data_IF_203995401919
#
_entry.id   IF_203995401919
#
_cell.length_a   1.000
_cell.length_b   1.000
_cell.length_c   1.000
_cell.angle_alpha   90.00
_cell.angle_beta   90.00
_cell.angle_gamma   90.00
#
_symmetry.space_group_name_H-M   'P 1'
#
loop_
_entity.id
_entity.type
_entity.pdbx_description
1 polymer ?
#
# COMPACT_ATOMS: atom_id res chain seq x y z
N UNK A 1 -17.47 -6.97 -16.86
CA UNK A 1 -16.36 -7.71 -16.45
C UNK A 1 -16.72 -8.55 -15.61
N UNK A 2 -16.31 -9.82 -15.65
CA UNK A 2 -16.40 -10.72 -14.41
C UNK A 2 -15.41 -10.73 -13.53
N UNK A 3 -15.18 -10.88 -12.04
CA UNK A 3 -14.17 -11.01 -11.51
C UNK A 3 -14.27 -12.20 -10.62
N UNK A 4 -12.82 -13.24 -10.24
CA UNK A 4 -12.77 -14.51 -10.00
C UNK A 4 -11.61 -14.09 -9.18
N UNK A 5 -11.93 -14.40 -7.71
CA UNK A 5 -10.89 -14.32 -6.82
C UNK A 5 -9.85 -15.87 -7.10
N UNK A 6 -8.66 -15.73 -6.69
CA UNK A 6 -7.40 -16.56 -6.61
C UNK A 6 -7.11 -17.19 -5.15
N UNK A 7 -5.99 -17.72 -4.98
CA UNK A 7 -5.91 -18.31 -4.09
C UNK A 7 -5.39 -17.67 -2.67
N UNK A 8 -4.95 -16.08 -3.26
CA UNK A 8 -5.02 -15.02 -2.27
C UNK A 8 -5.89 -14.17 -2.59
N UNK A 9 -7.26 -13.83 -2.00
CA UNK A 9 -8.09 -13.41 -2.17
C UNK A 9 -7.95 -11.90 -2.60
N UNK A 10 -7.22 -11.14 -2.28
CA UNK A 10 -6.76 -9.50 -2.92
C UNK A 10 -6.26 -9.25 -4.27
N UNK A 11 -5.52 -10.70 -4.78
CA UNK A 11 -5.23 -10.91 -6.21
C UNK A 11 -6.69 -11.23 -6.96
N UNK A 12 -6.93 -10.82 -8.21
CA UNK A 12 -8.05 -10.74 -8.74
C UNK A 12 -7.82 -11.07 -10.19
N UNK A 13 -8.48 -11.86 -10.77
CA UNK A 13 -8.20 -12.36 -12.25
C UNK A 13 -9.39 -11.43 -12.67
N UNK A 14 -9.55 -10.66 -13.65
CA UNK A 14 -10.52 -9.63 -14.45
C UNK A 14 -10.84 -10.48 -15.91
N UNK A 15 -12.09 -11.26 -15.83
CA UNK A 15 -12.39 -11.67 -16.99
C UNK A 15 -13.56 -10.98 -18.14
N UNK A 16 -12.74 -9.75 -19.24
CA UNK A 16 -13.57 -9.06 -19.88
C UNK A 16 -14.80 -9.97 -20.87
N UNK A 17 -16.02 -8.95 -21.23
CA UNK A 17 -16.82 -9.51 -21.92
C UNK A 17 -16.27 -8.57 -23.21
N UNK A 18 -16.15 -9.73 -23.82
CA UNK A 18 -15.97 -9.52 -25.58
C UNK A 18 -16.92 -9.86 -26.74
N UNK A 19 -17.14 -8.52 -27.16
CA UNK A 19 -17.90 -8.48 -28.23
C UNK A 19 -17.57 -8.95 -29.50
N UNK A 20 -17.74 -9.52 -30.50
CA UNK A 20 -17.07 -10.15 -31.54
C UNK A 20 -18.17 -10.09 -32.77
N UNK A 21 -17.60 -9.85 -33.96
CA UNK A 21 -18.68 -9.60 -34.95
C UNK A 21 -17.48 -10.18 -36.65
N UNK A 22 -18.17 -9.53 -37.73
CA UNK A 22 -17.32 -10.25 -39.04
C UNK A 22 -15.83 -9.45 -39.09
N UNK A 23 -15.89 -7.71 -38.33
CA UNK A 23 -14.81 -6.95 -38.32
C UNK A 23 -13.69 -7.20 -37.51
N UNK A 24 -14.01 -8.00 -36.14
CA UNK A 24 -13.06 -8.36 -34.97
C UNK A 24 -13.56 -8.81 -34.25
N UNK A 25 -13.17 -7.69 -32.92
CA UNK A 25 -13.63 -7.49 -31.43
C UNK A 25 -13.35 -6.23 -31.17
N UNK A 26 -14.66 -6.32 -30.05
CA UNK A 26 -13.98 -4.88 -28.90
C UNK A 26 -14.28 -5.41 -27.23
N UNK A 27 -13.36 -4.82 -26.43
CA UNK A 27 -14.10 -4.96 -25.41
C UNK A 27 -13.53 -3.82 -24.48
N UNK A 28 -14.26 -3.55 -23.32
CA UNK A 28 -13.77 -2.49 -22.42
C UNK A 28 -12.57 -2.91 -21.44
N UNK A 29 -11.27 -2.65 -22.15
CA UNK A 29 -10.00 -3.09 -21.24
C UNK A 29 -10.03 -3.11 -20.01
N UNK A 30 -10.75 -1.68 -19.32
CA UNK A 30 -11.01 -1.03 -18.33
C UNK A 30 -12.18 -0.20 -18.32
N UNK A 31 -12.54 -0.18 -16.97
CA UNK A 31 -13.76 0.62 -16.53
C UNK A 31 -13.79 0.93 -15.12
N UNK A 32 -13.30 1.93 -14.52
CA UNK A 32 -12.68 2.43 -13.22
C UNK A 32 -13.89 2.04 -12.50
N UNK A 33 -15.24 2.61 -12.47
CA UNK A 33 -16.64 2.65 -11.37
C UNK A 33 -16.82 1.17 -11.46
N UNK A 34 -16.88 0.01 -12.77
CA UNK A 34 -17.01 -0.97 -12.42
C UNK A 34 -16.16 -2.12 -11.55
N UNK A 35 -14.90 -1.48 -11.68
CA UNK A 35 -13.56 -2.40 -11.03
C UNK A 35 -14.03 -1.97 -9.84
N UNK A 36 -13.94 -0.49 -9.38
CA UNK A 36 -14.20 0.05 -7.94
C UNK A 36 -15.62 -0.63 -7.35
N UNK A 37 -16.84 -0.77 -7.98
CA UNK A 37 -17.73 -1.61 -7.68
C UNK A 37 -17.81 -2.77 -7.14
N UNK A 38 -16.66 -3.88 -8.03
CA UNK A 38 -16.51 -5.46 -7.70
C UNK A 38 -15.69 -5.71 -6.98
N UNK A 39 -14.29 -4.68 -6.22
CA UNK A 39 -13.36 -4.06 -5.17
C UNK A 39 -14.53 -3.97 -3.91
N UNK A 40 -15.25 -3.20 -3.78
CA UNK A 40 -15.96 -2.74 -2.99
C UNK A 40 -17.02 -4.44 -2.46
N UNK A 41 -17.37 -4.75 -3.68
CA UNK A 41 -18.57 -6.02 -3.42
C UNK A 41 -17.78 -7.31 -2.51
N UNK A 42 -16.26 -7.09 -3.16
CA UNK A 42 -15.43 -7.78 -1.89
C UNK A 42 -14.50 -7.64 -0.63
N UNK A 43 -15.32 -6.32 -0.48
CA UNK A 43 -14.61 -5.65 0.46
C UNK A 43 -12.82 -5.35 1.14
N UNK A 44 -12.70 -5.01 -1.03
CA UNK A 44 -11.40 -5.04 -0.69
C UNK A 44 -11.04 -3.33 -1.09
N UNK A 45 -9.81 -3.31 -0.87
CA UNK A 45 -9.80 -1.31 -0.66
C UNK A 45 -9.72 -1.23 -2.23
N UNK A 46 -10.72 0.00 -2.36
CA UNK A 46 -10.36 0.79 -3.61
C UNK A 46 -8.55 1.20 -4.26
N UNK A 47 -8.07 1.32 -5.16
CA UNK A 47 -6.51 1.81 -5.62
C UNK A 47 -7.18 3.31 -5.59
N UNK A 48 -5.90 4.30 -5.42
CA UNK A 48 -5.97 5.46 -6.00
C UNK A 48 -6.05 5.30 -7.53
N UNK A 49 -6.08 6.38 -8.17
CA UNK A 49 -5.90 6.62 -9.74
C UNK A 49 -4.87 5.81 -10.40
N UNK A 50 -4.91 5.36 -11.71
CA UNK A 50 -3.65 4.57 -12.99
C UNK A 50 -3.07 5.75 -13.16
N UNK A 51 -1.74 5.83 -12.87
CA UNK A 51 -0.74 7.30 -13.45
C UNK A 51 0.06 6.78 -14.27
N UNK A 52 0.38 5.60 -14.41
CA UNK A 52 1.32 5.02 -15.83
C UNK A 52 0.68 3.91 -16.19
N UNK A 53 1.24 3.55 -17.82
CA UNK A 53 1.03 2.91 -18.74
C UNK A 53 2.72 1.99 -19.09
N UNK A 54 2.51 1.00 -18.93
CA UNK A 54 3.85 0.10 -19.64
C UNK A 54 3.71 -0.99 -20.39
N UNK A 55 4.58 -1.19 -21.01
CA UNK A 55 4.43 -2.05 -22.25
C UNK A 55 5.72 -2.95 -22.85
N UNK A 56 5.84 -3.98 -22.71
CA UNK A 56 7.32 -4.84 -22.64
C UNK A 56 6.78 -6.14 -24.36
N UNK A 57 7.50 -5.92 -25.09
CA UNK A 57 7.71 -7.34 -25.81
C UNK A 57 8.63 -7.91 -25.45
N UNK A 58 8.75 -9.49 -25.36
CA UNK A 58 9.22 -10.25 -24.64
C UNK A 58 9.42 -11.83 -25.56
N UNK A 59 10.75 -12.57 -25.60
CA UNK A 59 10.73 -13.85 -26.54
C UNK A 59 10.32 -14.66 -25.53
N UNK A 60 9.87 -16.14 -25.89
CA UNK A 60 9.49 -17.03 -24.87
C UNK A 60 11.11 -17.44 -24.02
N UNK A 61 10.57 -17.67 -22.81
CA UNK A 61 11.11 -18.09 -21.95
C UNK A 61 11.61 -16.74 -20.87
N UNK A 62 11.32 -15.69 -21.14
CA UNK A 62 12.05 -14.65 -20.82
C UNK A 62 11.02 -14.29 -18.95
N UNK A 63 11.82 -14.44 -18.03
CA UNK A 63 11.26 -14.33 -16.83
C UNK A 63 11.71 -12.37 -17.00
N UNK A 64 11.15 -11.89 -16.24
CA UNK A 64 10.84 -10.54 -15.34
C UNK A 64 10.69 -10.49 -14.20
N UNK A 65 11.11 -10.00 -13.20
CA UNK A 65 10.60 -9.90 -12.04
C UNK A 65 11.56 -10.74 -10.82
N UNK A 66 11.07 -10.96 -9.92
CA UNK A 66 9.89 -9.87 -8.98
C UNK A 66 9.98 -8.87 -8.51
N UNK A 67 9.36 -7.89 -9.21
CA UNK A 67 9.46 -6.33 -8.94
C UNK A 67 8.23 -5.96 -8.07
N UNK A 68 8.62 -4.54 -7.17
CA UNK A 68 7.65 -4.01 -6.39
C UNK A 68 8.24 -2.71 -5.92
N UNK A 69 7.44 -1.68 -5.74
CA UNK A 69 7.94 -0.81 -4.72
C UNK A 69 7.56 -0.25 -3.05
N UNK A 70 8.32 -0.43 -2.34
CA UNK A 70 7.49 0.01 -1.08
C UNK A 70 7.47 1.81 -0.72
N UNK A 71 6.28 1.55 0.17
CA UNK A 71 5.67 3.05 0.41
C UNK A 71 6.65 3.88 0.74
N UNK A 72 6.06 5.43 0.24
CA UNK A 72 5.13 5.70 0.54
C UNK A 72 5.06 5.61 -1.56
N UNK A 73 5.50 4.73 -2.60
CA UNK A 73 5.31 4.94 -3.79
C UNK A 73 5.16 3.03 -4.26
N UNK A 74 4.41 2.43 -3.15
CA UNK A 74 3.82 1.56 -3.40
C UNK A 74 3.10 1.15 -4.71
N UNK A 75 2.63 0.19 -5.63
CA UNK A 75 2.29 0.03 -6.44
C UNK A 75 1.27 -0.84 -6.32
N UNK A 76 -0.10 -0.87 -7.07
CA UNK A 76 -1.23 -1.93 -7.39
C UNK A 76 -0.55 -1.63 -9.29
N UNK A 77 -1.07 -2.62 -10.05
CA UNK A 77 -0.94 -3.49 -11.11
C UNK A 77 -1.98 -4.00 -11.55
N UNK A 78 -2.13 -3.39 -12.71
CA UNK A 78 -3.70 -4.44 -13.51
C UNK A 78 -2.81 -4.40 -14.79
N UNK A 79 -2.52 -5.89 -15.07
CA UNK A 79 -1.61 -6.13 -16.12
C UNK A 79 -2.44 -7.05 -16.92
N UNK A 80 -2.25 -7.47 -18.25
CA UNK A 80 -2.78 -8.19 -19.14
C UNK A 80 -1.77 -8.38 -20.32
N UNK A 81 -1.60 -9.43 -21.51
CA UNK A 81 -1.09 -10.01 -22.68
C UNK A 81 -2.16 -9.72 -23.65
N UNK A 82 -1.87 -8.75 -24.82
CA UNK A 82 -2.51 -8.38 -26.18
C UNK A 82 -1.94 -8.88 -27.31
N UNK A 83 -0.84 -10.12 -27.15
CA UNK A 83 -0.64 -11.00 -28.17
C UNK A 83 1.03 -11.62 -27.61
N UNK A 84 0.26 -12.96 -28.01
CA UNK A 84 1.20 -14.26 -27.46
C UNK A 84 0.32 -14.55 -25.64
N UNK A 85 1.09 -15.18 -24.79
CA UNK A 85 0.69 -15.73 -23.88
C UNK A 85 1.97 -15.80 -22.65
N UNK A 86 1.68 -15.13 -21.32
CA UNK A 86 2.54 -15.08 -20.51
C UNK A 86 1.82 -15.97 -19.02
N UNK A 87 2.66 -16.52 -18.33
CA UNK A 87 2.62 -16.79 -16.57
C UNK A 87 2.54 -16.24 -15.66
N UNK A 88 1.80 -15.20 -15.34
CA UNK A 88 2.20 -14.31 -14.38
C UNK A 88 2.03 -14.49 -13.07
N UNK A 89 2.56 -14.01 -12.26
CA UNK A 89 2.87 -14.29 -10.94
C UNK A 89 3.15 -13.06 -9.74
N UNK A 90 2.00 -12.84 -9.03
CA UNK A 90 1.69 -12.63 -7.77
C UNK A 90 2.34 -13.23 -6.53
N UNK A 91 3.46 -12.24 -5.94
CA UNK A 91 3.87 -12.62 -4.67
C UNK A 91 3.46 -11.64 -3.43
N UNK A 92 2.70 -12.60 -2.07
CA UNK A 92 2.30 -11.41 -1.19
C UNK A 92 3.75 -11.09 -0.17
N UNK A 93 4.12 -9.93 -0.32
CA UNK A 93 5.41 -9.49 0.20
C UNK A 93 5.00 -8.35 1.62
N UNK A 94 3.55 -8.73 1.93
CA UNK A 94 3.33 -7.98 3.44
C UNK A 94 3.87 -8.35 4.44
N UNK A 95 4.95 -7.86 5.76
CA UNK A 95 4.62 -8.56 6.61
C UNK A 95 4.17 -8.87 7.36
N UNK A 96 3.70 -9.87 8.22
CA UNK A 96 2.82 -10.45 9.15
C UNK A 96 1.29 -10.73 8.25
N UNK A 97 1.42 -10.39 7.09
CA UNK A 97 0.18 -11.20 6.02
C UNK A 97 -0.08 -12.73 6.48
N UNK A 98 -1.25 -13.41 6.22
CA UNK A 98 -1.22 -14.33 6.54
C UNK A 98 -0.63 -15.08 5.33
N UNK A 99 -0.97 -14.93 4.41
CA UNK A 99 -0.17 -15.38 3.04
C UNK A 99 1.51 -14.46 2.67
N UNK A 100 1.57 -14.06 3.65
CA UNK A 100 3.46 -13.49 3.36
C UNK A 100 4.47 -14.75 2.79
N UNK A 101 4.54 -14.77 2.04
CA UNK A 101 5.71 -15.49 1.20
C UNK A 101 4.97 -16.57 -0.17
N UNK A 102 3.69 -16.68 0.21
CA UNK A 102 3.06 -17.23 -1.05
C UNK A 102 2.67 -16.61 -2.02
N UNK A 103 2.32 -17.56 -3.22
CA UNK A 103 2.29 -16.79 -4.60
C UNK A 103 0.88 -17.44 -4.84
N UNK A 104 0.64 -16.69 -6.38
CA UNK A 104 -0.60 -17.16 -7.19
C UNK A 104 0.03 -16.67 -8.37
N UNK A 105 -0.31 -17.69 -9.57
CA UNK A 105 0.27 -17.89 -10.81
C UNK A 105 -1.46 -17.98 -11.63
N UNK A 106 -1.28 -17.39 -12.73
CA UNK A 106 -2.37 -17.32 -13.81
C UNK A 106 -1.71 -16.76 -15.02
N UNK A 107 -1.92 -17.91 -15.85
CA UNK A 107 -1.89 -17.95 -17.43
C UNK A 107 -2.89 -16.44 -17.95
N UNK A 108 -1.89 -15.90 -18.67
CA UNK A 108 -2.44 -14.45 -19.20
C UNK A 108 -2.53 -14.68 -21.15
N UNK A 109 -3.16 -14.12 -21.67
CA UNK A 109 -2.86 -14.51 -22.93
C UNK A 109 -3.81 -13.72 -23.87
N UNK A 110 -3.72 -13.32 -25.37
CA UNK A 110 -4.30 -12.66 -26.17
C UNK A 110 -5.47 -13.29 -26.53
N UNK A 111 -6.15 -14.67 -26.40
CA UNK A 111 -7.09 -15.67 -26.52
C UNK A 111 -8.23 -14.85 -25.86
N UNK A 112 -8.24 -15.77 -24.21
CA UNK A 112 -8.90 -15.51 -23.13
C UNK A 112 -8.83 -13.42 -22.55
N UNK A 113 -8.20 -12.98 -23.31
CA UNK A 113 -8.01 -11.80 -22.86
C UNK A 113 -8.04 -10.66 -21.12
N UNK A 114 -7.68 -12.29 -20.19
CA UNK A 114 -7.69 -12.11 -18.76
C UNK A 114 -6.47 -11.07 -18.49
N UNK A 115 -6.98 -10.37 -17.11
CA UNK A 115 -6.24 -9.25 -16.71
C UNK A 115 -6.00 -9.61 -15.61
N UNK A 116 -4.41 -9.40 -14.90
CA UNK A 116 -4.93 -9.88 -13.61
C UNK A 116 -4.82 -8.42 -12.65
N UNK A 117 -5.45 -8.02 -11.36
CA UNK A 117 -5.20 -6.69 -10.62
C UNK A 117 -4.27 -7.89 -9.57
N UNK A 118 -3.27 -7.04 -9.17
CA UNK A 118 -2.41 -7.36 -8.27
C UNK A 118 -2.09 -5.97 -7.55
N UNK A 119 -2.24 -5.96 -5.83
CA UNK A 119 -2.35 -4.69 -5.23
C UNK A 119 -1.04 -4.28 -4.82
N UNK A 120 -1.32 -3.20 -4.33
CA UNK A 120 -0.17 -3.02 -3.45
C UNK A 120 0.67 -3.77 -2.00
N UNK A 121 2.43 -4.08 -1.89
CA UNK A 121 2.65 -4.81 -0.89
C UNK A 121 2.33 -6.35 -1.55
N UNK A 122 2.57 -6.21 -3.42
CA UNK A 122 2.79 -7.73 -3.76
C UNK A 122 4.15 -7.39 -4.77
N UNK A 123 4.74 -8.30 -4.43
CA UNK A 123 6.10 -8.64 -5.56
C UNK A 123 5.37 -9.06 -7.07
N UNK A 124 5.77 -9.14 -8.14
CA UNK A 124 5.04 -9.38 -9.51
C UNK A 124 6.21 -9.57 -10.22
N UNK A 125 5.89 -10.89 -10.92
CA UNK A 125 6.67 -11.34 -12.45
C UNK A 125 5.97 -11.93 -13.06
N UNK A 126 6.44 -11.71 -14.40
CA UNK A 126 5.87 -12.82 -14.88
C UNK A 126 6.93 -13.92 -16.39
N UNK A 127 6.78 -15.51 -16.71
CA UNK A 127 7.32 -15.69 -17.73
C UNK A 127 6.93 -15.29 -19.42
N UNK A 128 6.88 -15.61 -20.03
CA UNK A 128 6.40 -15.28 -21.77
C UNK A 128 6.75 -16.51 -21.96
N UNK A 129 5.55 -17.24 -22.32
CA UNK A 129 5.46 -18.46 -23.01
C UNK A 129 5.58 -18.80 -24.35
N UNK A 130 5.28 -17.72 -25.45
CA UNK A 130 5.57 -17.15 -26.93
C UNK A 130 6.10 -16.26 -26.96
N UNK A 131 7.72 -16.36 -28.10
CA UNK A 131 7.82 -15.43 -28.81
C UNK A 131 6.56 -14.10 -29.07
N UNK A 132 7.63 -13.14 -28.93
CA UNK A 132 7.02 -11.58 -29.24
C UNK A 132 5.52 -11.84 -28.50
N UNK A 133 5.74 -11.70 -27.40
CA UNK A 133 4.98 -11.81 -25.96
C UNK A 133 4.43 -10.24 -25.93
N UNK A 134 3.38 -9.46 -26.12
CA UNK A 134 3.05 -8.05 -25.59
C UNK A 134 2.78 -7.92 -24.41
N UNK A 135 3.35 -7.19 -23.35
CA UNK A 135 2.95 -7.63 -21.77
C UNK A 135 2.50 -6.22 -21.98
N UNK A 136 1.03 -5.46 -21.18
CA UNK A 136 0.74 -4.24 -21.29
C UNK A 136 0.06 -4.30 -19.50
N UNK A 137 0.85 -3.13 -18.81
CA UNK A 137 0.40 -3.26 -17.38
C UNK A 137 0.28 -1.82 -17.07
N UNK A 138 -0.99 -1.44 -16.27
CA UNK A 138 -1.11 -0.15 -15.62
C UNK A 138 -0.41 -0.17 -14.05
N UNK A 139 -0.06 1.16 -13.40
CA UNK A 139 0.09 1.39 -11.78
C UNK A 139 -0.34 2.85 -11.83
N UNK A 140 -1.08 2.07 -10.42
CA UNK A 140 -1.12 3.41 -9.48
C UNK A 140 -0.57 4.13 -8.96
N UNK A 141 0.75 4.21 -9.43
CA UNK A 141 1.88 4.88 -9.15
C UNK A 141 2.84 5.44 -10.48
N UNK A 142 3.86 6.20 -10.57
CA UNK A 142 4.57 6.32 -11.00
C UNK A 142 6.03 5.63 -10.59
N UNK A 143 6.93 5.16 -11.93
CA UNK A 143 7.91 4.45 -11.41
C UNK A 143 9.09 5.34 -10.42
N UNK A 144 9.44 4.82 -9.65
CA UNK A 144 10.47 5.55 -8.28
C UNK A 144 11.45 4.22 -8.36
N UNK A 145 12.26 4.83 -8.69
CA UNK A 145 14.41 4.27 -8.14
C UNK A 145 14.12 3.76 -7.15
N UNK A 146 14.68 4.92 -6.26
CA UNK A 146 14.83 4.51 -5.15
C UNK A 146 13.57 3.38 -4.14
N UNK A 147 12.81 3.81 -4.67
CA UNK A 147 11.91 2.58 -3.64
C UNK A 147 11.44 1.40 -4.37
N UNK A 148 11.97 1.14 -5.50
CA UNK A 148 12.13 -0.02 -6.20
C UNK A 148 12.71 -1.34 -5.59
N UNK A 149 12.33 -2.19 -5.26
CA UNK A 149 13.05 -3.97 -5.09
C UNK A 149 12.47 -4.56 -5.98
N UNK A 150 13.47 -5.58 -5.75
CA UNK A 150 13.35 -7.13 -6.19
C UNK A 150 13.76 -7.96 -5.17
N UNK A 151 12.77 -9.12 -5.53
CA UNK A 151 13.33 -10.48 -4.93
C UNK A 151 13.30 -11.64 -6.10
N UNK A 152 14.44 -12.56 -5.85
CA UNK A 152 15.08 -13.08 -6.85
C UNK A 152 14.09 -14.32 -7.19
N UNK A 153 13.73 -14.30 -8.56
CA UNK A 153 12.42 -14.96 -9.14
C UNK A 153 12.27 -16.82 -8.97
N UNK A 154 13.69 -17.33 -8.20
CA UNK A 154 13.70 -18.82 -7.98
C UNK A 154 13.98 -18.34 -6.70
N UNK A 155 13.47 -17.78 -5.87
CA UNK A 155 14.04 -17.97 -4.33
C UNK A 155 12.96 -19.05 -3.73
N UNK A 156 14.15 -19.92 -3.27
CA UNK A 156 13.51 -21.48 -2.75
C UNK A 156 12.50 -21.70 -1.33
N UNK A 157 12.20 -20.15 -1.00
CA UNK A 157 11.22 -19.86 0.12
C UNK A 157 9.73 -20.14 -0.46
N UNK A 158 9.88 -18.74 -1.47
CA UNK A 158 8.85 -18.61 -2.22
C UNK A 158 7.84 -19.56 -3.11
N UNK A 159 9.53 -20.40 -4.00
CA UNK A 159 9.12 -22.07 -4.72
C UNK A 159 8.58 -21.74 -5.74
N UNK A 160 8.37 -20.95 -6.58
CA UNK A 160 7.47 -20.77 -7.62
C UNK A 160 8.03 -22.05 -8.46
N UNK A 161 6.25 -22.54 -9.04
CA UNK A 161 6.64 -23.43 -10.14
C UNK A 161 6.38 -22.60 -11.51
N UNK A 162 7.39 -22.16 -11.88
CA UNK A 162 7.81 -21.55 -13.39
C UNK A 162 7.51 -22.39 -14.43
N UNK A 163 6.41 -22.56 -15.69
CA UNK A 163 6.37 -22.90 -16.91
C UNK A 163 6.99 -23.06 -17.56
N UNK A 164 8.73 -23.20 -17.60
CA UNK A 164 9.58 -22.96 -17.97
C UNK A 164 10.23 -24.08 -19.15
N UNK A 165 10.54 -24.66 -20.37
CA UNK A 165 10.29 -25.05 -21.15
C UNK A 165 12.12 -25.22 -21.81
N UNK A 166 12.91 -25.32 -21.13
CA UNK A 166 14.66 -24.91 -21.41
C UNK A 166 15.13 -23.86 -20.54
N UNK A 167 16.28 -23.59 -21.04
CA UNK A 167 16.77 -22.38 -20.59
C UNK A 167 15.88 -21.51 -20.35
N UNK A 168 15.90 -20.57 -18.99
CA UNK A 168 15.29 -18.99 -18.38
C UNK A 168 16.17 -17.89 -19.81
N UNK A 169 15.43 -16.83 -19.85
CA UNK A 169 16.52 -15.69 -19.77
C UNK A 169 15.90 -14.24 -19.15
N UNK A 170 16.96 -14.29 -18.18
CA UNK A 170 16.65 -13.41 -17.39
C UNK A 170 17.92 -12.36 -17.39
N UNK A 171 17.74 -11.05 -17.23
CA UNK A 171 18.32 -10.03 -16.92
C UNK A 171 18.96 -9.68 -15.56
N UNK A 172 20.64 -9.38 -15.69
CA UNK A 172 21.29 -9.20 -14.87
C UNK A 172 20.76 -8.73 -13.62
N UNK A 173 20.29 -8.01 -13.10
CA UNK A 173 19.16 -6.89 -12.39
C UNK A 173 18.49 -8.57 -11.50
N UNK A 174 17.52 -9.05 -12.43
CA UNK A 174 16.69 -9.87 -11.92
C UNK A 174 17.42 -11.40 -10.85
N UNK A 175 18.32 -11.87 -12.17
CA UNK A 175 19.57 -12.50 -11.58
C UNK A 175 20.38 -12.59 -10.47
N UNK A 176 20.73 -11.67 -9.69
CA UNK A 176 20.84 -11.10 -8.94
C UNK A 176 20.33 -10.54 -8.14
N UNK A 177 19.34 -10.19 -7.87
CA UNK A 177 18.61 -9.85 -7.00
C UNK A 177 18.34 -10.73 -5.52
N UNK A 178 18.33 -10.17 -4.73
CA UNK A 178 17.91 -11.20 -3.47
C UNK A 178 16.77 -12.12 -2.81
N UNK A 179 17.69 -12.78 -2.33
CA UNK A 179 16.35 -13.59 -1.41
C UNK A 179 15.26 -12.65 -0.49
N UNK A 180 14.09 -13.67 -0.44
CA UNK A 180 13.23 -13.00 0.63
C UNK A 180 13.66 -12.39 1.77
N UNK A 181 14.32 -13.50 2.20
CA UNK A 181 14.87 -13.44 3.64
C UNK A 181 15.45 -11.76 3.85
N UNK A 182 16.77 -11.38 2.69
CA UNK A 182 17.41 -10.71 2.47
C UNK A 182 16.92 -9.15 1.70
N UNK A 183 15.67 -9.69 1.38
CA UNK A 183 14.70 -8.01 0.72
C UNK A 183 14.09 -7.29 1.63
N UNK A 184 14.15 -6.12 1.52
CA UNK A 184 13.71 -5.30 2.31
C UNK A 184 11.96 -5.57 1.85
N UNK A 185 11.37 -5.98 2.86
CA UNK A 185 9.72 -6.51 2.57
C UNK A 185 8.71 -5.22 2.74
N UNK A 186 7.69 -4.98 2.07
CA UNK A 186 6.54 -4.35 1.96
C UNK A 186 6.38 -4.48 3.72
N UNK A 187 6.30 -3.46 4.46
CA UNK A 187 6.10 -3.25 6.39
C UNK A 187 4.60 -2.60 5.66
N UNK A 188 3.50 -3.27 5.60
CA UNK A 188 2.25 -2.60 6.39
C UNK A 188 2.50 -1.71 7.35
N UNK A 189 2.45 -0.91 7.72
CA UNK A 189 2.47 0.17 9.28
C UNK A 189 1.35 -0.69 9.92
N UNK A 190 2.18 -1.59 10.83
CA UNK A 190 1.35 -2.93 11.78
C UNK A 190 0.56 -1.63 12.35
N UNK A 191 -0.91 -2.39 12.63
CA UNK A 191 -1.70 -1.72 13.80
C UNK A 191 -0.99 -1.82 14.95
N UNK A 192 -1.00 -0.34 15.54
CA UNK A 192 -0.82 -0.52 16.91
C UNK A 192 1.24 -0.05 16.52
N UNK A 193 1.08 0.79 15.34
CA UNK A 193 2.53 1.50 15.27
C UNK A 193 1.97 3.00 15.14
N UNK A 194 3.38 3.77 15.89
CA UNK A 194 3.91 4.88 15.71
C UNK A 194 5.03 4.91 15.56
N UNK A 195 4.72 6.56 14.56
CA UNK A 195 6.35 6.76 13.99
C UNK A 195 6.39 8.48 14.01
N UNK A 196 7.57 9.49 14.84
CA UNK A 196 7.92 10.51 14.35
C UNK A 196 8.77 10.70 13.03
N UNK A 197 8.04 11.77 12.48
CA UNK A 197 8.10 12.20 10.73
C UNK A 197 8.70 13.58 10.73
N UNK A 198 9.91 13.74 10.05
CA UNK A 198 10.57 14.94 9.95
C UNK A 198 10.03 15.47 9.06
N UNK A 199 9.31 16.82 8.96
CA UNK A 199 8.76 17.57 7.77
C UNK A 199 9.90 17.81 7.09
N UNK A 200 9.61 18.23 6.09
CA UNK A 200 10.89 19.42 4.73
C UNK A 200 9.96 20.65 5.32
N UNK A 201 11.02 21.29 5.48
CA UNK A 201 10.98 22.68 5.17
C UNK A 201 11.28 23.73 4.18
N UNK A 202 10.47 24.20 3.91
CA UNK A 202 11.03 25.05 2.27
C UNK A 202 11.05 26.72 3.11
N UNK A 203 11.85 27.31 3.08
CA UNK A 203 11.98 28.77 3.65
C UNK A 203 13.17 29.78 2.71
N UNK A 204 12.60 30.81 2.86
CA UNK A 204 13.83 31.90 2.79
C UNK A 204 13.69 33.00 3.59
N UNK A 205 14.66 34.04 3.24
CA UNK A 205 14.07 35.69 4.35
C UNK A 205 12.91 36.14 4.69
N UNK A 206 12.03 35.50 4.30
CA UNK A 206 10.63 35.82 4.43
C UNK A 206 9.72 34.72 5.51
N UNK A 207 10.14 33.67 5.82
CA UNK A 207 9.41 32.94 6.44
C UNK A 207 9.91 31.35 5.95
N UNK A 208 9.20 30.19 6.96
CA UNK A 208 9.15 28.69 6.57
C UNK A 208 7.69 28.51 6.06
N UNK A 209 7.64 27.44 5.05
CA UNK A 209 6.66 26.39 4.89
C UNK A 209 6.94 25.43 4.93
N UNK A 210 5.73 24.85 5.44
CA UNK A 210 5.65 23.36 4.52
C UNK A 210 4.51 22.32 4.82
N UNK A 211 4.30 22.52 3.66
CA UNK A 211 3.48 21.61 2.58
C UNK A 211 2.97 19.93 2.97
N UNK A 212 1.99 19.76 3.25
CA UNK A 212 1.13 18.56 4.09
C UNK A 212 0.45 17.72 2.56
N UNK A 213 1.13 17.22 2.18
CA UNK A 213 0.37 16.44 0.91
C UNK A 213 0.01 15.17 1.30
N UNK A 214 -1.02 14.21 0.74
CA UNK A 214 -1.35 12.93 0.74
C UNK A 214 -0.70 11.93 -0.43
N UNK A 215 -0.07 11.32 -0.35
CA UNK A 215 0.96 10.36 -0.93
C UNK A 215 2.30 10.77 -1.24
N UNK A 216 2.80 11.78 -0.07
CA UNK A 216 4.12 12.11 -0.28
C UNK A 216 3.85 12.17 0.79
N UNK A 217 3.87 13.25 2.04
CA UNK A 217 4.36 13.14 3.55
C UNK A 217 3.08 12.23 4.27
N UNK A 218 1.58 12.29 3.77
CA UNK A 218 0.72 11.88 4.57
C UNK A 218 0.98 10.41 4.24
N UNK A 219 0.74 9.47 4.54
CA UNK A 219 0.67 8.04 3.75
C UNK A 219 -0.78 7.83 3.60
N UNK A 220 -1.60 8.54 3.82
CA UNK A 220 -3.08 7.92 4.04
C UNK A 220 -3.94 9.19 3.09
N UNK A 221 -5.13 8.82 2.57
CA UNK A 221 -6.10 9.59 2.22
C UNK A 221 -6.97 10.35 2.97
N UNK A 222 -6.75 11.91 2.81
CA UNK A 222 -6.96 13.01 3.83
C UNK A 222 -8.63 13.00 3.63
N UNK A 223 -9.09 12.79 4.62
CA UNK A 223 -10.54 12.87 4.58
C UNK A 223 -11.25 13.79 5.48
N UNK A 224 -10.62 13.83 6.78
CA UNK A 224 -10.20 15.21 7.72
C UNK A 224 -9.15 16.10 8.15
N UNK A 225 -8.81 16.98 8.15
CA UNK A 225 -8.28 17.78 9.02
C UNK A 225 -9.20 18.81 9.98
N UNK A 226 -8.36 18.92 11.60
CA UNK A 226 -8.71 19.96 12.20
C UNK A 226 -7.50 19.97 13.54
N UNK A 227 -7.94 21.35 14.18
CA UNK A 227 -6.89 21.43 14.84
C UNK A 227 -7.72 21.91 16.52
N UNK A 228 -6.31 21.28 17.89
CA UNK A 228 -6.73 21.90 18.53
C UNK A 228 -5.89 23.22 19.47
N UNK A 229 -6.50 23.97 20.11
CA UNK A 229 -5.83 25.08 20.55
C UNK A 229 -6.63 25.26 21.66
N UNK A 230 -5.71 26.47 22.42
CA UNK A 230 -6.59 27.35 24.02
C UNK A 230 -7.14 25.82 24.85
N UNK A 231 -5.73 24.75 25.02
CA UNK A 231 -5.95 24.36 26.01
C UNK A 231 -5.73 24.74 26.79
N UNK A 232 -6.42 24.41 28.33
CA UNK A 232 -6.24 24.97 30.13
C UNK A 232 -4.48 23.84 30.33
N UNK A 233 -3.98 25.01 31.34
CA UNK A 233 -3.21 23.98 31.85
C UNK A 233 -3.56 22.98 32.59
N UNK A 234 -2.85 21.84 32.84
CA UNK A 234 -3.02 20.68 33.82
C UNK A 234 -4.44 19.65 32.94
N UNK A 235 -5.31 20.17 31.96
CA UNK A 235 -6.18 19.42 31.46
C UNK A 235 -5.41 18.62 30.72
N UNK A 236 -5.32 17.11 30.72
CA UNK A 236 -4.82 16.33 29.65
C UNK A 236 -6.16 15.83 28.72
N UNK A 237 -5.86 15.30 27.29
CA UNK A 237 -6.68 15.04 26.76
C UNK A 237 -6.53 13.77 26.12
N UNK A 238 -7.40 13.34 25.14
CA UNK A 238 -7.26 11.54 24.49
C UNK A 238 -7.89 10.68 25.30
N UNK A 239 -7.40 9.49 25.63
CA UNK A 239 -8.13 8.81 26.12
C UNK A 239 -8.87 7.78 25.26
N UNK A 240 -8.20 7.29 24.31
CA UNK A 240 -9.12 6.30 23.36
C UNK A 240 -7.88 6.05 22.29
N UNK A 241 -8.63 4.96 22.07
CA UNK A 241 -8.09 4.52 21.00
C UNK A 241 -9.11 4.18 19.48
N UNK A 242 -8.14 4.15 18.43
CA UNK A 242 -9.23 4.05 17.11
C UNK A 242 -9.32 2.51 16.61
N UNK A 243 -10.26 1.93 15.83
CA UNK A 243 -9.89 0.40 15.32
C UNK A 243 -9.59 0.84 14.06
N UNK A 244 -9.78 1.95 13.47
CA UNK A 244 -9.55 1.90 11.68
C UNK A 244 -9.11 3.23 11.55
N UNK A 245 -9.23 4.47 12.21
CA UNK A 245 -8.36 5.99 11.92
C UNK A 245 -6.85 5.53 12.58
N UNK A 246 -6.32 6.30 10.72
CA UNK A 246 -5.01 6.84 11.36
C UNK A 246 -4.92 8.39 11.46
N UNK A 247 -3.70 8.76 12.09
CA UNK A 247 -3.56 10.01 12.15
C UNK A 247 -2.45 10.42 12.06
N UNK A 248 -2.15 12.09 12.00
CA UNK A 248 -0.94 12.89 11.42
C UNK A 248 -0.96 14.07 12.29
N UNK A 249 -0.04 14.28 13.33
CA UNK A 249 -0.66 14.93 14.26
C UNK A 249 0.75 15.74 14.10
N UNK A 250 0.57 17.31 14.16
CA UNK A 250 1.53 18.12 13.72
C UNK A 250 1.55 19.46 15.21
N UNK A 251 2.72 19.91 15.49
CA UNK A 251 2.32 21.11 16.60
C UNK A 251 2.67 22.36 15.72
N UNK A 252 1.92 22.85 15.51
CA UNK A 252 2.10 24.46 14.64
C UNK A 252 2.55 25.36 15.44
N UNK A 253 2.09 25.33 16.70
CA UNK A 253 2.92 26.25 17.61
C UNK A 253 2.90 25.58 18.89
N UNK A 254 3.95 26.18 20.05
CA UNK A 254 3.73 25.15 21.21
C UNK A 254 4.52 24.32 21.27
N UNK A 255 3.75 23.45 22.35
CA UNK A 255 4.46 22.24 22.88
C UNK A 255 3.19 21.18 23.05
N UNK A 256 3.33 20.25 23.41
CA UNK A 256 2.65 18.93 24.16
C UNK A 256 3.40 17.77 23.89
N UNK A 257 2.74 17.04 25.01
CA UNK A 257 3.80 15.52 25.01
C UNK A 257 2.39 14.44 24.68
N UNK A 258 2.88 13.44 23.93
CA UNK A 258 1.66 12.68 23.56
C UNK A 258 2.45 11.22 23.76
N UNK A 259 1.75 10.70 24.58
CA UNK A 259 1.61 9.12 25.53
C UNK A 259 0.80 7.95 24.20
N UNK A 260 1.62 7.27 24.05
CA UNK A 260 1.25 6.49 23.05
C UNK A 260 1.29 4.71 23.45
N UNK A 261 0.39 4.02 23.22
CA UNK A 261 0.84 2.20 23.83
C UNK A 261 -0.17 1.32 22.92
N UNK A 262 0.66 0.53 22.53
CA UNK A 262 0.45 -0.35 21.63
C UNK A 262 -0.27 -1.92 22.10
N UNK A 263 -0.33 -1.80 23.49
CA UNK A 263 -0.76 -3.33 24.28
C UNK A 263 0.13 -3.60 24.71
N UNK A 264 2.00 -3.69 24.23
CA UNK A 264 2.51 -4.34 24.73
C UNK A 264 4.03 -3.06 24.90
N UNK A 265 3.93 -2.18 23.83
CA UNK A 265 4.80 -1.10 24.46
C UNK A 265 4.56 0.57 24.30
N UNK A 266 4.82 0.84 25.94
CA UNK A 266 4.53 2.39 26.01
C UNK A 266 5.37 3.45 25.56
N UNK A 267 5.22 4.29 24.70
CA UNK A 267 6.19 5.96 24.45
C UNK A 267 5.63 6.69 24.62
N UNK A 268 6.88 7.51 24.69
CA UNK A 268 5.68 9.25 24.89
C UNK A 268 6.97 9.93 24.14
N UNK A 269 5.98 11.37 23.00
CA UNK A 269 6.86 11.71 22.01
C UNK A 269 6.38 13.25 22.74
N UNK A 270 7.34 14.21 22.73
CA UNK A 270 7.29 15.71 22.74
C UNK A 270 7.16 16.12 21.36
N UNK A 271 6.15 16.72 21.33
CA UNK A 271 5.84 17.95 19.78
C UNK A 271 6.34 18.93 20.63
N UNK A 272 7.42 19.81 20.08
CA UNK A 272 7.78 20.87 20.17
C UNK A 272 8.23 21.87 19.22
N UNK A 273 8.41 21.18 18.01
CA UNK A 273 8.85 21.68 16.78
C UNK A 273 7.94 22.35 15.19
N UNK A 274 7.79 22.88 14.72
CA UNK A 274 6.65 22.45 14.02
C UNK A 274 6.89 21.74 12.46
N UNK A 275 8.25 21.40 12.40
CA UNK A 275 9.16 20.28 11.44
C UNK A 275 8.76 18.94 12.00
N UNK A 276 8.06 18.45 13.12
CA UNK A 276 8.12 17.35 13.49
C UNK A 276 6.39 17.04 13.45
N UNK A 277 6.41 15.85 13.22
CA UNK A 277 4.98 15.44 12.86
C UNK A 277 5.02 13.77 13.61
N UNK A 278 3.67 13.68 14.24
CA UNK A 278 3.81 11.99 14.50
C UNK A 278 2.43 11.59 13.98
N UNK A 279 2.99 10.34 13.46
CA UNK A 279 1.69 9.57 12.64
C UNK A 279 1.91 8.46 13.50
N UNK A 280 0.54 8.28 14.04
CA UNK A 280 -0.35 7.65 14.74
C UNK A 280 -1.12 6.44 13.99
N UNK A 281 -1.25 4.77 13.92
CA UNK A 281 -2.43 4.12 13.52
C UNK A 281 -3.25 3.35 14.12
N UNK A 282 -3.97 3.20 14.03
CA UNK A 282 -5.33 2.73 14.47
C UNK A 282 -4.55 1.70 15.47
N UNK A 283 -5.48 1.22 16.65
CA UNK A 283 -5.18 0.83 17.41
C UNK A 283 -4.07 1.10 18.03
N UNK A 284 -3.93 1.85 19.26
CA UNK A 284 -2.68 3.18 19.22
C UNK A 284 -3.76 3.70 20.43
N UNK A 285 -3.78 3.42 21.77
CA UNK A 285 -4.40 4.03 22.94
C UNK A 285 -2.98 5.52 23.05
N UNK A 286 -4.11 6.53 23.17
CA UNK A 286 -2.74 7.90 23.01
C UNK A 286 -4.22 8.64 23.60
N UNK A 287 -3.00 9.32 24.41
CA UNK A 287 -2.78 10.46 25.55
C UNK A 287 -2.22 12.03 25.26
N UNK A 288 -2.69 13.43 25.40
CA UNK A 288 -2.37 14.24 25.45
C UNK A 288 -2.10 14.91 26.74
N UNK A 289 -0.89 15.35 26.97
CA UNK A 289 -0.74 16.25 28.28
C UNK A 289 0.51 17.45 28.21
N UNK A 290 0.63 18.26 29.31
CA UNK A 290 1.38 19.29 29.30
C UNK A 290 1.55 20.45 28.43
N UNK A 291 0.24 20.65 27.96
CA UNK A 291 0.02 21.33 26.89
C UNK A 291 0.71 22.82 27.08
N UNK A 292 1.58 23.51 26.47
CA UNK A 292 1.89 24.81 26.17
C UNK A 292 0.93 25.83 26.11
N UNK A 293 0.87 26.90 27.09
CA UNK A 293 -0.45 27.91 26.75
C UNK A 293 -0.54 28.45 24.97
N UNK A 294 0.15 28.45 24.38
CA UNK A 294 0.37 29.04 22.86
C UNK A 294 0.04 27.43 21.97
N UNK A 295 -0.36 26.25 22.76
CA UNK A 295 0.21 24.89 21.80
C UNK A 295 -1.49 25.30 20.47
N UNK A 296 -0.85 24.91 19.31
CA UNK A 296 -1.77 24.56 18.44
C UNK A 296 -1.45 23.19 17.70
N UNK A 297 -2.11 22.32 17.48
CA UNK A 297 -2.00 20.89 17.23
C UNK A 297 -3.15 20.73 15.91
N UNK A 298 -2.40 20.55 14.37
CA UNK A 298 -2.76 20.52 13.28
C UNK A 298 -3.39 18.75 13.43
N UNK A 299 -4.69 18.26 12.98
CA UNK A 299 -4.24 16.85 12.97
C UNK A 299 -4.89 16.61 11.74
N UNK A 300 -4.69 15.92 10.96
CA UNK A 300 -4.67 15.12 9.58
C UNK A 300 -5.83 13.47 9.93
N UNK A 301 -6.97 13.63 9.66
CA UNK A 301 -7.26 12.03 9.27
C UNK A 301 -8.02 10.84 8.21
N UNK A 302 -7.02 9.77 8.03
CA UNK A 302 -7.77 8.75 7.39
C UNK A 302 -9.20 8.79 6.97
N UNK A 303 -10.07 9.09 8.21
CA UNK A 303 -11.20 8.90 8.02
C UNK A 303 -12.36 9.66 8.74
N UNK A 304 -13.66 10.23 8.38
CA UNK A 304 -14.37 11.02 8.75
C UNK A 304 -15.14 10.56 10.26
N UNK A 305 -15.61 11.41 11.22
CA UNK A 305 -15.96 11.36 12.82
C UNK A 305 -17.32 10.12 12.34
N UNK A 306 -16.12 9.01 12.90
CA UNK A 306 -17.28 7.93 12.90
C UNK A 306 -17.58 7.42 14.74
N UNK A 307 -18.41 7.84 15.45
CA UNK A 307 -17.84 7.19 16.77
C UNK A 307 -18.22 5.77 17.12
N UNK A 308 -18.62 4.67 16.37
CA UNK A 308 -18.42 3.68 16.56
C UNK A 308 -16.94 3.22 16.15
N UNK A 309 -16.30 3.79 15.73
CA UNK A 309 -14.59 3.61 15.49
C UNK A 309 -13.43 4.12 16.86
N UNK A 310 -14.08 4.63 17.63
CA UNK A 310 -13.79 4.67 19.37
C UNK A 310 -13.30 3.80 20.18
N UNK A 311 -12.57 3.67 21.01
CA UNK A 311 -12.06 3.04 22.19
C UNK A 311 -11.51 3.37 23.29
N UNK A 312 -12.91 3.83 23.99
CA UNK A 312 -12.42 5.00 25.03
C UNK A 312 -12.40 4.00 26.15
N UNK A 313 -12.54 3.13 26.37
CA UNK A 313 -12.09 2.19 27.50
C UNK A 313 -10.66 1.40 27.33
N UNK A 314 -9.66 1.69 28.44
CA UNK A 314 -8.28 0.94 28.38
C UNK A 314 -8.17 -0.38 28.63
N UNK A 315 -8.97 -0.82 29.31
CA UNK A 315 -9.54 -2.23 29.21
C UNK A 315 -10.10 -3.10 28.36
N UNK A 316 -11.04 -1.89 27.11
CA UNK A 316 -11.89 -2.39 25.78
C UNK A 316 -10.72 -2.76 24.97
N UNK A 317 -9.88 -1.60 25.32
CA UNK A 317 -8.11 -1.75 24.15
C UNK A 317 -7.52 -3.21 24.13
N UNK A 318 -7.55 -3.17 25.95
CA UNK A 318 -6.39 -4.32 25.63
C UNK A 318 -6.90 -5.60 25.62
N UNK A 319 -8.55 -5.80 25.59
CA UNK A 319 -9.05 -7.09 24.71
C UNK A 319 -9.35 -6.71 23.79
N UNK A 320 -8.99 -5.93 22.86
CA UNK A 320 -8.96 -5.93 21.49
C UNK A 320 -7.83 -6.31 20.69
N UNK A 321 -6.65 -5.79 21.30
CA UNK A 321 -5.28 -5.79 21.20
C UNK A 321 -4.87 -7.62 21.40
N UNK A 322 -5.26 -8.33 22.08
CA UNK A 322 -5.32 -9.33 22.69
C UNK A 322 -5.65 -10.06 22.07
N UNK A 323 -7.04 -9.90 21.12
CA UNK A 323 -7.86 -10.58 19.90
C UNK A 323 -7.36 -10.68 18.85
N UNK A 324 -6.44 -9.47 18.83
CA UNK A 324 -5.62 -9.31 17.15
C UNK A 324 -6.54 -8.65 16.48
N UNK A 325 -7.28 -8.10 16.76
CA UNK A 325 -7.98 -7.40 15.93
C UNK A 325 -7.34 -5.50 15.92
#
# INVERSE_FOLDING_TARGET
MKIIRTAIPDVLIIEPTVFSDERGWFMESFNEQKFHQALNAFGLPVPGNFTQDNHSLSKKNVIRGLHYQLPPYAQGKLVRVTKGSAYDVAVDVRKNSPTFGQWVGVELNSHTKRILWIPEGFAHGFVALEDNTEFLYKTTRTYHRESERSIRWDDPEIGIDWPVEGEEIISDKDRNAPMLKEAEIFQLFSPGSFEEIELKVIGDERGSLIALEQGQNIPFNIKRAYYIFGTQPDVSRGYHAHRQLEQMVVCAAGSCRIFMDDGVVSDSVVLSSSNKALLIKNMIWREMHDFSSDCVLLVFASEHFNEADYIRSYDEFMVEVKNGK
#
